data_IF_592339093594
#
_entry.id   IF_592339093594
#
_cell.length_a   1.000
_cell.length_b   1.000
_cell.length_c   1.000
_cell.angle_alpha   90.00
_cell.angle_beta   90.00
_cell.angle_gamma   90.00
#
_symmetry.space_group_name_H-M   'P 1'
#
loop_
_entity.id
_entity.type
_entity.pdbx_description
1 polymer ?
#
# COMPACT_ATOMS: atom_id res chain seq x y z
N UNK A 1 -10.78 -41.60 41.52
CA UNK A 1 -10.58 -40.77 40.10
C UNK A 1 -9.21 -40.02 39.66
N UNK A 2 -8.60 -40.80 39.16
CA UNK A 2 -6.92 -39.88 38.80
C UNK A 2 -7.84 -38.66 37.93
N UNK A 3 -7.17 -37.56 37.55
CA UNK A 3 -7.27 -36.61 36.87
C UNK A 3 -6.54 -36.66 36.32
N UNK A 4 -7.19 -36.62 34.90
CA UNK A 4 -6.36 -36.14 33.37
C UNK A 4 -5.77 -34.69 33.45
N UNK A 5 -4.52 -34.26 33.06
CA UNK A 5 -4.26 -33.34 32.71
C UNK A 5 -3.96 -33.09 31.78
N UNK A 6 -4.57 -32.90 30.65
CA UNK A 6 -4.37 -32.47 29.07
C UNK A 6 -4.73 -31.37 28.44
N UNK A 7 -3.75 -30.55 28.27
CA UNK A 7 -4.61 -29.05 27.60
C UNK A 7 -3.46 -27.90 27.65
N UNK A 8 -2.71 -28.14 26.94
CA UNK A 8 -3.05 -27.37 25.49
C UNK A 8 -2.58 -25.70 26.87
N UNK A 9 -1.64 -24.93 25.90
CA UNK A 9 -1.43 -23.80 24.57
C UNK A 9 0.09 -24.14 24.95
N UNK A 10 0.45 -24.25 23.28
CA UNK A 10 1.75 -24.30 22.43
C UNK A 10 1.68 -22.54 22.54
N UNK A 11 2.40 -21.87 23.79
CA UNK A 11 3.00 -20.51 24.00
C UNK A 11 3.70 -20.53 22.24
N UNK A 12 3.26 -20.72 20.96
CA UNK A 12 3.84 -20.26 19.94
C UNK A 12 3.53 -18.69 20.17
N UNK A 13 5.22 -18.16 20.47
CA UNK A 13 5.61 -16.05 20.49
C UNK A 13 5.29 -16.88 19.04
N UNK A 14 4.13 -16.01 18.24
CA UNK A 14 4.71 -15.90 16.55
C UNK A 14 5.55 -15.10 16.26
N UNK A 15 7.04 -15.08 16.02
CA UNK A 15 7.95 -14.85 15.71
C UNK A 15 7.76 -13.54 15.32
N UNK A 16 7.83 -12.48 15.66
CA UNK A 16 7.99 -10.91 15.72
C UNK A 16 8.56 -10.96 13.77
N UNK A 17 7.80 -10.44 13.31
CA UNK A 17 8.32 -10.40 11.45
C UNK A 17 9.28 -9.61 11.76
N UNK A 18 10.65 -10.21 11.51
CA UNK A 18 11.74 -9.69 11.60
C UNK A 18 11.47 -8.83 10.17
N UNK A 19 11.24 -7.48 10.20
CA UNK A 19 11.73 -6.96 9.10
C UNK A 19 13.21 -6.52 8.91
N UNK A 20 14.05 -7.42 8.07
CA UNK A 20 14.75 -7.16 7.54
C UNK A 20 15.09 -5.33 7.27
N UNK A 21 15.57 -4.92 7.60
CA UNK A 21 16.06 -2.88 7.29
C UNK A 21 15.88 -3.23 5.63
N UNK A 22 14.53 -3.22 4.67
CA UNK A 22 14.51 -2.47 3.48
C UNK A 22 14.69 -1.56 3.36
N UNK A 23 16.11 -0.73 2.51
CA UNK A 23 15.82 0.39 2.52
C UNK A 23 14.91 0.90 1.80
N UNK A 24 14.47 2.15 1.65
CA UNK A 24 13.17 2.48 1.01
C UNK A 24 14.24 3.48 0.10
N UNK A 25 13.96 3.58 -1.07
CA UNK A 25 14.39 4.29 -2.45
C UNK A 25 14.25 5.55 -2.29
N UNK A 26 14.83 6.62 -2.84
CA UNK A 26 14.54 8.08 -2.83
C UNK A 26 12.93 8.34 -3.07
N UNK A 27 12.88 7.72 -4.07
CA UNK A 27 11.37 7.45 -4.88
C UNK A 27 10.41 6.74 -4.14
N UNK A 28 10.18 6.05 -3.52
CA UNK A 28 9.73 5.40 -2.41
C UNK A 28 9.32 6.89 -1.12
N UNK A 29 10.62 7.44 -0.73
CA UNK A 29 10.54 8.41 0.60
C UNK A 29 9.59 9.58 0.37
N UNK A 30 9.64 9.85 -1.62
CA UNK A 30 8.84 11.11 -1.71
C UNK A 30 7.66 10.50 -1.78
N UNK A 31 7.30 9.87 -2.84
CA UNK A 31 5.91 9.12 -2.74
C UNK A 31 4.96 9.41 -1.33
N UNK A 32 6.02 8.37 -0.37
CA UNK A 32 5.29 8.09 1.02
C UNK A 32 5.07 9.60 1.60
N UNK A 33 5.83 10.41 1.62
CA UNK A 33 6.06 11.98 2.37
C UNK A 33 4.24 12.74 1.68
N UNK A 34 4.47 12.57 0.41
CA UNK A 34 2.77 12.80 -0.08
C UNK A 34 1.57 11.99 0.35
N UNK A 35 1.58 10.88 0.35
CA UNK A 35 0.49 10.02 0.54
C UNK A 35 0.08 9.60 2.00
N UNK A 36 0.79 9.44 2.70
CA UNK A 36 0.65 9.51 4.50
C UNK A 36 -0.14 10.54 5.20
N UNK A 37 -1.11 9.64 5.69
CA UNK A 37 -2.45 11.17 6.83
C UNK A 37 -3.16 11.26 5.34
N UNK A 38 -3.24 10.91 4.23
CA UNK A 38 -4.26 11.52 2.79
C UNK A 38 -4.83 10.04 2.96
N UNK A 39 -4.20 9.45 1.83
CA UNK A 39 -4.58 7.90 1.54
C UNK A 39 -4.30 6.99 2.41
N UNK A 40 -5.49 6.61 2.85
CA UNK A 40 -5.83 4.98 4.00
C UNK A 40 -4.70 3.62 3.56
N UNK A 41 -3.99 3.46 4.62
CA UNK A 41 -3.19 2.05 4.81
C UNK A 41 -1.89 2.90 5.38
N UNK A 42 -1.03 1.21 5.83
CA UNK A 42 0.36 1.61 5.81
C UNK A 42 0.99 1.79 4.58
N UNK A 43 2.86 2.02 5.17
CA UNK A 43 3.41 2.62 4.13
C UNK A 43 3.43 1.21 3.08
N UNK A 44 3.59 0.25 3.47
CA UNK A 44 3.76 -1.24 2.25
C UNK A 44 2.95 -1.04 1.41
N UNK A 45 0.82 -0.64 2.09
CA UNK A 45 -0.12 -0.65 1.02
C UNK A 45 0.15 0.57 -0.01
N UNK A 46 0.31 1.28 0.95
CA UNK A 46 1.00 2.97 -0.04
C UNK A 46 1.96 2.56 -0.97
N UNK A 47 3.42 1.80 -1.23
CA UNK A 47 4.13 1.85 -2.05
C UNK A 47 3.47 1.01 -3.19
N UNK A 48 2.35 0.14 -2.51
CA UNK A 48 2.03 -1.16 -3.72
C UNK A 48 1.13 -0.19 -4.45
N UNK A 49 0.18 0.58 -3.74
CA UNK A 49 -1.13 1.56 -4.60
C UNK A 49 -0.42 2.03 -5.54
N UNK A 50 0.82 3.09 -5.28
CA UNK A 50 1.61 3.53 -5.91
C UNK A 50 2.00 3.07 -7.23
N UNK A 51 2.38 1.63 -7.76
CA UNK A 51 2.70 0.86 -8.52
C UNK A 51 1.62 0.28 -9.26
N UNK A 52 0.71 0.27 -9.11
CA UNK A 52 -0.18 -0.09 -9.33
C UNK A 52 -1.24 0.52 -10.45
N UNK A 53 -0.96 1.87 -9.47
CA UNK A 53 -1.63 2.94 -10.31
C UNK A 53 -0.90 3.55 -11.69
N UNK A 54 -0.04 3.24 -11.20
CA UNK A 54 1.19 3.54 -12.35
C UNK A 54 1.22 2.50 -13.77
N UNK A 55 1.28 0.54 -13.40
CA UNK A 55 0.69 -0.39 -13.81
C UNK A 55 -0.53 -0.02 -15.00
N UNK A 56 -1.88 0.35 -13.79
CA UNK A 56 -2.91 0.52 -15.19
C UNK A 56 -2.72 1.74 -15.95
N UNK A 57 -2.21 2.85 -15.21
CA UNK A 57 -1.86 3.66 -16.82
C UNK A 57 -1.13 3.71 -17.63
N UNK A 58 -0.08 2.88 -17.46
CA UNK A 58 0.64 2.02 -18.93
C UNK A 58 -0.08 1.25 -19.38
N UNK A 59 -0.86 0.68 -19.11
CA UNK A 59 -1.71 -0.37 -19.56
C UNK A 59 -3.07 -0.13 -20.66
N UNK A 60 -3.05 1.49 -20.18
CA UNK A 60 -4.05 2.32 -21.24
C UNK A 60 -5.16 2.89 -20.27
N UNK A 61 -5.67 2.75 -18.97
CA UNK A 61 -6.69 2.85 -18.60
C UNK A 61 -6.38 4.30 -17.98
N UNK A 62 -7.85 5.15 -18.52
CA UNK A 62 -7.16 6.51 -18.01
C UNK A 62 -7.54 6.67 -16.45
N UNK A 63 -7.08 8.14 -16.16
CA UNK A 63 -6.30 8.32 -14.78
C UNK A 63 -7.62 8.61 -13.75
N UNK A 64 -9.03 8.87 -14.37
CA UNK A 64 -10.24 8.74 -13.20
C UNK A 64 -10.45 7.28 -13.15
N UNK A 65 -10.43 6.51 -13.88
CA UNK A 65 -11.03 5.19 -14.07
C UNK A 65 -10.08 4.59 -12.77
N UNK A 66 -8.73 4.96 -12.88
CA UNK A 66 -7.64 4.29 -11.72
C UNK A 66 -7.46 4.52 -10.39
N UNK A 67 -8.07 6.49 -10.35
CA UNK A 67 -8.96 6.79 -8.84
C UNK A 67 -9.84 6.24 -8.58
N UNK A 68 -10.68 6.01 -9.74
CA UNK A 68 -12.48 5.64 -9.20
C UNK A 68 -12.45 3.92 -8.32
N UNK A 69 -11.45 3.08 -8.76
CA UNK A 69 -10.83 1.62 -9.15
C UNK A 69 -10.41 1.64 -7.50
N UNK A 70 -9.48 2.39 -7.35
CA UNK A 70 -8.35 2.74 -6.07
C UNK A 70 -9.06 2.97 -4.68
N UNK A 71 -9.68 4.31 -5.29
CA UNK A 71 -10.83 4.42 -4.41
C UNK A 71 -11.80 3.40 -3.56
N UNK A 72 -12.51 2.76 -4.82
CA UNK A 72 -13.04 1.64 -4.45
C UNK A 72 -12.76 0.56 -3.55
N UNK A 73 -11.45 0.10 -4.15
CA UNK A 73 -10.82 -1.06 -3.58
C UNK A 73 -10.49 -0.91 -2.20
N UNK A 74 -9.71 0.36 -1.78
CA UNK A 74 -9.29 0.66 -0.47
C UNK A 74 -10.06 1.38 0.78
N UNK A 75 -11.09 1.83 0.09
CA UNK A 75 -12.31 2.29 1.29
C UNK A 75 -11.87 4.23 1.15
N UNK A 76 -10.68 4.87 -0.03
CA UNK A 76 -10.53 5.94 0.04
C UNK A 76 -11.54 6.77 -0.90
N UNK A 77 -11.51 7.78 -0.18
CA UNK A 77 -11.99 9.10 -0.97
C UNK A 77 -11.67 9.07 -2.75
N UNK A 78 -11.80 9.80 -3.77
CA UNK A 78 -11.95 9.83 -5.08
C UNK A 78 -10.47 11.06 -5.03
N UNK A 79 -10.55 12.01 -4.02
CA UNK A 79 -9.59 13.11 -3.98
C UNK A 79 -8.63 12.47 -3.40
N UNK A 80 -8.51 11.41 -1.99
CA UNK A 80 -7.40 11.04 -1.41
C UNK A 80 -6.62 10.30 -2.63
N UNK A 81 -7.47 9.26 -3.48
CA UNK A 81 -7.13 8.50 -4.48
C UNK A 81 -6.32 9.44 -6.16
N UNK A 82 -6.83 10.41 -6.16
CA UNK A 82 -6.08 11.60 -6.84
C UNK A 82 -4.96 12.47 -6.63
N UNK A 83 -5.00 12.26 -5.09
CA UNK A 83 -3.38 12.58 -4.46
C UNK A 83 -2.69 11.80 -4.79
N UNK A 84 -2.69 10.17 -4.33
CA UNK A 84 -1.72 9.60 -4.38
C UNK A 84 -1.57 8.94 -5.60
N UNK A 85 -2.52 9.20 -7.19
CA UNK A 85 -2.07 9.10 -8.43
C UNK A 85 -1.31 10.33 -8.82
N UNK A 86 -1.27 11.74 -8.26
CA UNK A 86 -0.26 12.84 -8.80
C UNK A 86 1.16 12.68 -8.05
N UNK A 87 1.11 12.01 -7.00
CA UNK A 87 2.44 11.22 -6.19
C UNK A 87 3.21 10.31 -6.67
N UNK A 88 2.41 9.70 -7.79
CA UNK A 88 2.55 7.85 -8.12
C UNK A 88 3.19 8.76 -9.46
N UNK A 89 2.78 9.42 -10.45
CA UNK A 89 3.29 9.86 -11.45
C UNK A 89 4.47 11.08 -11.37
N UNK A 90 4.30 11.52 -10.36
CA UNK A 90 5.62 12.48 -10.29
C UNK A 90 6.93 11.51 -9.22
N UNK A 91 6.48 9.77 -8.86
CA UNK A 91 7.98 9.54 -8.23
C UNK A 91 8.09 8.34 -9.27
N UNK A 92 7.27 7.60 -9.08
CA UNK A 92 7.07 6.07 -10.15
C UNK A 92 6.76 5.98 -11.81
N UNK A 93 5.88 6.63 -12.38
CA UNK A 93 5.16 6.61 -13.71
C UNK A 93 5.13 8.70 -14.02
N UNK A 94 6.25 8.89 -13.85
CA UNK A 94 7.01 10.43 -14.88
C UNK A 94 6.16 10.50 -16.55
N UNK A 95 6.54 9.52 -17.16
CA UNK A 95 6.16 9.16 -18.45
C UNK A 95 4.80 8.57 -18.67
N UNK A 96 4.03 8.33 -17.79
CA UNK A 96 2.30 8.15 -18.02
C UNK A 96 1.37 8.45 -18.97
N UNK A 97 0.50 8.53 -19.52
CA UNK A 97 -0.48 9.12 -20.52
C UNK A 97 -1.39 9.41 -19.49
N UNK A 98 -2.24 11.14 -19.75
CA UNK A 98 -2.70 11.17 -18.87
C UNK A 98 -4.30 11.14 -19.16
#
# INVERSE_FOLDING_TARGET
MAALVFGAVFGAAAPEAGAWPITLTAEDQSFLNATRGVFPGDDDQLLTVGRQMCRLLYTGTPAQAVIDQMAAQYGASPDQAGVALRAARRSYCTQAPG
#
